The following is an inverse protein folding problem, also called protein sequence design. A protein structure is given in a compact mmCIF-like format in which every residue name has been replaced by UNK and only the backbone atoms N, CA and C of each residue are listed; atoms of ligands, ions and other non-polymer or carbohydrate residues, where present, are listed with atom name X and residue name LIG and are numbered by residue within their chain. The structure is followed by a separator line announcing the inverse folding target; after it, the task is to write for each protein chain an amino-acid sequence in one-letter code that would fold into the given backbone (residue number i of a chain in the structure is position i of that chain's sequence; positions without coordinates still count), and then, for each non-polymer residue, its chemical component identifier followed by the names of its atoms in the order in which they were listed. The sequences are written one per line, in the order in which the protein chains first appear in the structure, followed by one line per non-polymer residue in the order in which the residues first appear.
data_IF_157022904532
#
_entry.id   IF_157022904532
#
_cell.length_a   1.000
_cell.length_b   1.000
_cell.length_c   1.000
_cell.angle_alpha   90.00
_cell.angle_beta   90.00
_cell.angle_gamma   90.00
#
_symmetry.space_group_name_H-M   'P 1'
#
loop_
_entity.id
_entity.type
_entity.pdbx_description
1 polymer ?
#
# COMPACT_ATOMS: atom_id res chain seq x y z
N UNK A 1 -6.06 12.88 -24.56
CA UNK A 1 -7.44 12.02 -25.06
C UNK A 1 -8.39 12.68 -24.81
N UNK A 2 -9.40 12.65 -25.41
CA UNK A 2 -10.76 12.77 -25.05
C UNK A 2 -11.69 11.90 -24.82
N UNK A 3 -12.60 11.54 -23.60
CA UNK A 3 -13.22 10.66 -23.68
C UNK A 3 -14.69 11.12 -23.41
N UNK A 4 -15.73 10.56 -24.18
CA UNK A 4 -16.81 10.19 -24.30
C UNK A 4 -17.90 10.75 -23.00
N UNK A 5 -18.47 11.93 -22.93
CA UNK A 5 -19.00 11.65 -21.16
C UNK A 5 -20.77 10.98 -21.70
N UNK A 6 -20.91 10.11 -20.63
CA UNK A 6 -21.85 8.98 -20.22
C UNK A 6 -23.20 9.70 -20.59
N UNK A 7 -24.07 9.37 -21.49
CA UNK A 7 -25.16 9.88 -22.45
C UNK A 7 -26.20 8.33 -21.77
N UNK A 8 -27.38 9.16 -21.44
CA UNK A 8 -28.81 8.36 -20.57
C UNK A 8 -28.72 7.28 -21.13
N UNK A 9 -28.71 7.12 -22.71
CA UNK A 9 -28.18 5.56 -23.33
C UNK A 9 -27.48 4.87 -22.74
N UNK A 10 -26.33 5.10 -23.17
CA UNK A 10 -24.93 4.57 -22.28
C UNK A 10 -25.28 4.25 -20.10
N UNK A 11 -25.90 4.68 -19.85
CA UNK A 11 -26.27 4.76 -18.57
C UNK A 11 -27.25 3.54 -18.54
N UNK A 12 -28.58 3.34 -19.06
CA UNK A 12 -29.77 2.41 -19.71
C UNK A 12 -28.71 1.54 -19.88
N UNK A 13 -27.42 1.51 -20.82
CA UNK A 13 -27.08 0.15 -21.37
C UNK A 13 -26.26 -0.46 -19.57
N UNK A 14 -25.50 -0.16 -18.77
CA UNK A 14 -24.72 -0.35 -18.09
C UNK A 14 -25.69 -1.17 -17.05
N UNK A 15 -26.89 -0.07 -16.67
CA UNK A 15 -28.33 -0.61 -16.12
C UNK A 15 -28.47 -2.04 -16.50
N UNK A 16 -28.83 -2.40 -17.46
CA UNK A 16 -29.08 -3.74 -18.61
C UNK A 16 -28.22 -4.46 -18.04
N UNK A 17 -26.58 -4.39 -18.13
CA UNK A 17 -25.84 -4.64 -18.13
C UNK A 17 -25.43 -5.72 -16.17
N UNK A 18 -25.97 -4.95 -15.73
CA UNK A 18 -25.15 -5.23 -14.00
C UNK A 18 -26.61 -4.99 -13.27
N UNK A 19 -27.73 -4.56 -13.82
CA UNK A 19 -29.19 -4.09 -12.82
C UNK A 19 -29.09 -2.62 -12.14
N UNK A 20 -30.21 -2.47 -12.54
CA UNK A 20 -30.57 -0.58 -12.09
C UNK A 20 -30.11 -0.20 -10.68
N UNK A 21 -30.24 -1.33 -9.57
CA UNK A 21 -29.60 -0.59 -8.55
C UNK A 21 -28.28 -0.98 -8.45
N UNK A 22 -27.81 -1.53 -9.47
CA UNK A 22 -25.98 -1.91 -8.87
C UNK A 22 -25.27 -0.67 -10.28
N UNK A 23 -26.16 0.63 -10.61
CA UNK A 23 -25.62 1.79 -11.14
C UNK A 23 -25.90 3.29 -10.24
N UNK A 24 -25.04 3.56 -9.90
CA UNK A 24 -25.68 5.39 -9.12
C UNK A 24 -25.04 6.02 -10.12
N UNK A 25 -25.97 7.06 -10.24
CA UNK A 25 -25.83 8.89 -10.84
C UNK A 25 -26.14 9.36 -10.25
N UNK A 26 -26.81 9.45 -8.43
CA UNK A 26 -26.82 10.53 -7.81
C UNK A 26 -25.70 11.22 -7.39
N UNK A 27 -25.44 12.19 -6.90
CA UNK A 27 -23.86 13.30 -6.76
C UNK A 27 -23.35 13.46 -5.38
N UNK A 28 -24.19 12.88 -4.74
CA UNK A 28 -24.45 12.96 -3.59
C UNK A 28 -23.95 11.29 -2.74
N UNK A 29 -24.51 10.26 -3.35
CA UNK A 29 -24.35 8.78 -3.35
C UNK A 29 -22.42 8.75 -3.32
N UNK A 30 -22.65 9.26 -4.67
CA UNK A 30 -21.08 9.44 -5.37
C UNK A 30 -19.97 9.83 -4.87
N UNK A 31 -19.85 10.72 -3.90
CA UNK A 31 -19.44 11.10 -3.25
C UNK A 31 -17.88 10.55 -2.86
N UNK A 32 -18.07 9.76 -2.01
CA UNK A 32 -17.11 8.90 -1.29
C UNK A 32 -16.22 8.14 -2.64
N UNK A 33 -16.63 8.34 -4.01
CA UNK A 33 -16.02 7.28 -5.34
C UNK A 33 -15.39 8.58 -5.50
N UNK A 34 -15.32 9.55 -5.10
CA UNK A 34 -14.64 10.76 -6.13
C UNK A 34 -12.97 11.17 -5.39
N UNK A 35 -12.60 10.29 -4.32
CA UNK A 35 -11.56 10.86 -3.39
C UNK A 35 -10.86 8.99 -2.77
N UNK A 36 -9.71 9.19 -2.62
CA UNK A 36 -9.30 7.94 -1.81
C UNK A 36 -8.82 8.33 -0.37
N UNK A 37 -8.44 7.70 0.45
CA UNK A 37 -7.85 8.52 1.65
C UNK A 37 -6.30 9.66 1.65
N UNK A 38 -6.45 10.23 0.25
CA UNK A 38 -5.58 11.41 0.49
C UNK A 38 -6.63 12.71 0.51
N UNK A 39 -6.45 13.20 1.82
CA UNK A 39 -7.20 14.24 2.09
C UNK A 39 -7.29 15.92 1.52
N UNK A 40 -5.96 15.83 0.56
CA UNK A 40 -5.91 17.43 -0.24
C UNK A 40 -7.42 17.34 -1.45
N UNK A 41 -8.00 18.08 -1.51
CA UNK A 41 -9.46 18.79 -2.20
C UNK A 41 -8.50 18.82 -3.50
N UNK A 42 -7.10 18.81 -4.07
CA UNK A 42 -6.90 19.07 -5.41
C UNK A 42 -6.68 17.46 -5.95
N UNK A 43 -6.75 16.56 -5.31
CA UNK A 43 -6.88 15.48 -5.92
C UNK A 43 -8.50 14.57 -5.80
N UNK A 44 -9.32 15.88 -5.71
CA UNK A 44 -10.97 14.91 -5.63
C UNK A 44 -11.63 15.66 -7.26
N UNK A 45 -12.11 13.80 -7.64
CA UNK A 45 -12.53 14.34 -9.21
C UNK A 45 -14.04 13.05 -9.02
N UNK A 46 -15.09 13.68 -9.32
CA UNK A 46 -16.39 13.55 -9.49
C UNK A 46 -16.50 12.22 -10.45
N UNK A 47 -16.59 10.98 -10.34
CA UNK A 47 -17.20 9.76 -11.44
C UNK A 47 -18.48 10.67 -12.35
N UNK A 48 -19.30 10.26 -13.57
CA UNK A 48 -20.19 10.65 -14.33
C UNK A 48 -21.23 9.15 -13.52
N UNK A 49 -20.93 8.15 -13.35
CA UNK A 49 -21.58 6.57 -12.72
C UNK A 49 -20.54 5.98 -11.57
N UNK A 50 -21.22 5.30 -10.83
CA UNK A 50 -20.33 4.03 -10.14
C UNK A 50 -21.23 2.73 -10.23
N UNK A 51 -20.50 1.87 -10.59
CA UNK A 51 -21.18 0.83 -11.31
C UNK A 51 -20.58 -0.61 -10.41
N UNK A 52 -21.20 -1.17 -9.54
CA UNK A 52 -20.84 -2.13 -8.75
C UNK A 52 -21.28 -3.67 -9.83
N UNK A 53 -20.38 -4.13 -9.86
CA UNK A 53 -20.22 -5.50 -10.20
C UNK A 53 -20.20 -6.79 -9.28
N UNK A 54 -21.01 -7.66 -9.56
CA UNK A 54 -20.92 -8.99 -8.84
C UNK A 54 -20.33 -10.08 -9.45
N UNK A 55 -19.32 -10.34 -10.51
CA UNK A 55 -19.26 -11.09 -11.12
C UNK A 55 -18.23 -10.67 -12.11
N UNK A 56 -16.89 -11.72 -13.19
CA UNK A 56 -16.44 -11.59 -14.05
C UNK A 56 -16.94 -11.11 -14.97
N UNK A 57 -17.77 -11.59 -15.31
CA UNK A 57 -19.00 -11.42 -17.06
C UNK A 57 -19.53 -10.16 -16.79
N UNK A 58 -19.71 -9.21 -15.41
CA UNK A 58 -20.37 -8.50 -15.28
C UNK A 58 -19.21 -7.04 -16.01
N UNK A 59 -18.19 -7.24 -14.91
CA UNK A 59 -17.31 -6.85 -15.59
C UNK A 59 -16.56 -6.44 -16.79
N UNK A 60 -16.54 -7.74 -17.31
CA UNK A 60 -16.24 -7.71 -18.75
C UNK A 60 -16.95 -7.35 -19.71
N UNK A 61 -17.89 -7.06 -19.55
CA UNK A 61 -19.32 -6.91 -20.46
C UNK A 61 -19.27 -4.79 -19.92
N UNK A 62 -19.12 -4.48 -19.12
CA UNK A 62 -18.61 -2.84 -18.71
C UNK A 62 -17.70 -2.59 -19.44
N UNK A 63 -16.51 -3.21 -19.10
CA UNK A 63 -14.82 -3.10 -20.43
C UNK A 63 -15.46 -2.99 -22.01
N UNK A 64 -16.63 -3.95 -22.23
CA UNK A 64 -16.22 -4.11 -23.41
C UNK A 64 -17.77 -2.70 -24.52
N UNK A 65 -18.39 -2.46 -23.19
CA UNK A 65 -19.30 -0.83 -23.40
C UNK A 65 -18.15 0.10 -23.38
N UNK A 66 -17.11 0.10 -22.39
CA UNK A 66 -16.25 1.42 -22.27
C UNK A 66 -15.28 1.46 -23.76
N UNK A 67 -15.06 0.34 -24.36
CA UNK A 67 -14.45 0.12 -25.59
C UNK A 67 -15.20 0.91 -27.10
N UNK A 68 -16.67 0.06 -26.47
CA UNK A 68 -17.45 1.08 -27.95
C UNK A 68 -18.22 2.05 -27.74
N UNK A 69 -17.86 3.12 -26.51
CA UNK A 69 -18.11 4.24 -26.66
C UNK A 69 -17.45 4.80 -26.12
N UNK A 70 -16.06 4.51 -25.80
CA UNK A 70 -14.84 5.32 -25.70
C UNK A 70 -15.30 5.99 -24.44
N UNK A 71 -15.52 5.50 -23.02
CA UNK A 71 -15.41 6.38 -21.94
C UNK A 71 -14.38 5.21 -20.96
N UNK A 72 -13.96 6.14 -19.79
CA UNK A 72 -12.92 5.72 -19.24
C UNK A 72 -13.72 4.87 -17.90
N UNK A 73 -12.73 3.23 -17.46
CA UNK A 73 -13.15 2.70 -16.76
C UNK A 73 -12.27 2.91 -14.98
N UNK A 74 -12.49 3.22 -14.02
CA UNK A 74 -11.44 3.38 -12.56
C UNK A 74 -12.53 2.32 -11.93
N UNK A 75 -11.15 1.00 -11.66
CA UNK A 75 -11.51 0.05 -11.00
C UNK A 75 -11.63 0.68 -9.53
N UNK A 76 -12.25 -0.09 -8.42
CA UNK A 76 -11.69 0.39 -7.30
C UNK A 76 -11.99 -0.60 -6.19
N UNK A 77 -11.25 -0.89 -5.61
CA UNK A 77 -11.84 -1.84 -4.07
C UNK A 77 -12.03 -0.93 -3.19
N UNK A 78 -11.79 -1.17 -1.87
CA UNK A 78 -12.09 -0.32 -0.52
C UNK A 78 -12.00 1.41 -1.08
N UNK A 79 -11.12 1.72 -1.54
CA UNK A 79 -10.59 3.06 -1.62
C UNK A 79 -9.34 3.49 -0.52
N UNK A 80 -8.95 2.87 0.30
CA UNK A 80 -8.38 2.79 0.93
C UNK A 80 -6.66 2.77 0.73
N UNK A 81 -6.68 3.70 -0.62
CA UNK A 81 -5.04 3.94 -1.29
C UNK A 81 -4.86 5.19 -0.57
N UNK A 82 -3.86 5.86 -0.99
CA UNK A 82 -2.71 6.73 -0.78
C UNK A 82 -2.29 7.76 -1.75
N UNK A 83 -2.14 7.18 -3.15
CA UNK A 83 -1.81 7.31 -4.28
C UNK A 83 -2.72 8.14 -5.77
N UNK A 84 -4.14 8.09 -5.09
CA UNK A 84 -5.08 8.63 -5.89
C UNK A 84 -5.04 7.38 -6.97
N UNK A 85 -4.79 6.27 -6.95
CA UNK A 85 -4.87 5.23 -8.25
C UNK A 85 -6.40 4.99 -8.52
N UNK A 86 -7.74 5.29 -7.05
CA UNK A 86 -8.96 5.08 -7.54
C UNK A 86 -9.84 5.96 -7.92
N UNK A 87 -9.07 7.22 -8.29
CA UNK A 87 -9.95 8.46 -8.75
C UNK A 87 -9.90 8.82 -9.84
N UNK A 88 -11.27 8.70 -9.79
CA UNK A 88 -11.89 8.96 -11.62
C UNK A 88 -11.31 10.50 -12.53
N UNK A 89 -10.25 10.77 -12.38
CA UNK A 89 -9.62 12.50 -13.05
C UNK A 89 -10.09 12.71 -14.52
N UNK A 90 -10.79 11.62 -15.43
CA UNK A 90 -11.50 11.77 -16.14
C UNK A 90 -12.43 11.96 -16.39
N UNK A 91 -13.29 11.64 -15.03
CA UNK A 91 -14.83 11.19 -14.94
C UNK A 91 -15.25 9.66 -15.27
N UNK A 92 -16.58 9.50 -16.23
CA UNK A 92 -16.51 7.66 -16.43
C UNK A 92 -16.84 7.49 -15.30
N UNK A 93 -16.75 5.85 -15.35
CA UNK A 93 -17.40 4.78 -14.66
C UNK A 93 -16.31 4.28 -13.94
N UNK A 94 -16.07 4.69 -12.25
CA UNK A 94 -15.59 4.32 -11.60
C UNK A 94 -16.62 2.62 -10.99
N UNK A 95 -15.65 1.14 -11.56
CA UNK A 95 -16.13 0.22 -11.09
C UNK A 95 -15.92 -0.50 -10.06
N UNK A 96 -16.83 -0.16 -9.34
CA UNK A 96 -16.77 -1.13 -7.68
C UNK A 96 -16.70 -2.35 -7.60
N UNK A 97 -15.65 -2.80 -7.35
CA UNK A 97 -15.78 -4.54 -6.89
C UNK A 97 -15.82 -4.79 -5.65
N UNK A 98 -16.76 -4.22 -4.48
CA UNK A 98 -17.42 -4.83 -3.15
C UNK A 98 -18.05 -5.96 -3.30
N UNK A 99 -18.74 -6.26 -4.21
CA UNK A 99 -20.30 -7.04 -4.18
C UNK A 99 -19.05 -8.25 -4.91
N UNK A 100 -18.29 -8.23 -5.19
CA UNK A 100 -17.25 -9.86 -5.59
C UNK A 100 -16.15 -9.40 -4.31
N UNK A 101 -17.01 -9.97 -3.07
CA UNK A 101 -16.78 -10.30 -1.62
C UNK A 101 -16.32 -12.20 -1.43
N UNK A 102 -16.51 -12.82 -1.84
CA UNK A 102 -16.08 -14.54 -1.32
C UNK A 102 -14.96 -15.10 -1.45
N UNK A 103 -14.86 -15.50 0.16
CA UNK A 103 -14.09 -16.45 -0.26
C UNK A 103 -14.61 -17.66 -0.52
N UNK A 104 -14.01 -17.94 -1.88
CA UNK A 104 -14.87 -19.45 -2.46
C UNK A 104 -14.01 -20.86 -2.26
N UNK A 105 -12.86 -20.59 -1.58
CA UNK A 105 -12.06 -21.90 -1.42
C UNK A 105 -10.51 -21.20 -0.06
N UNK A 106 -10.68 -22.42 1.12
CA UNK A 106 -9.38 -22.08 1.96
C UNK A 106 -8.72 -23.64 1.75
N UNK A 107 -8.08 -23.88 1.73
CA UNK A 107 -7.42 -25.71 1.51
C UNK A 107 -5.83 -25.60 2.33
N UNK A 108 -6.19 -25.57 3.83
CA UNK A 108 -4.83 -26.14 4.55
C UNK A 108 -4.27 -26.94 4.26
N UNK A 109 -4.85 -28.14 3.53
CA UNK A 109 -3.92 -29.21 3.16
C UNK A 109 -2.90 -28.81 2.38
N UNK A 110 -3.13 -27.93 0.92
CA UNK A 110 -2.48 -27.57 -0.04
C UNK A 110 -2.26 -26.57 0.07
N UNK A 111 -2.61 -25.29 1.13
CA UNK A 111 -1.35 -24.25 1.64
C UNK A 111 -2.05 -23.14 0.60
N UNK A 112 -3.50 -23.04 0.35
CA UNK A 112 -3.93 -21.76 -0.87
C UNK A 112 -5.04 -21.69 -0.18
N UNK A 113 -5.47 -20.25 -0.37
CA UNK A 113 -6.87 -19.83 -0.81
C UNK A 113 -7.51 -19.13 -1.91
N UNK A 114 -9.03 -19.19 -2.33
CA UNK A 114 -9.09 -18.57 -3.49
C UNK A 114 -10.20 -17.57 -3.41
N UNK A 115 -10.25 -16.17 -3.10
CA UNK A 115 -10.80 -15.36 -3.01
C UNK A 115 -10.89 -14.75 -3.96
N UNK A 116 -12.38 -13.33 -3.98
CA UNK A 116 -12.99 -12.68 -4.68
C UNK A 116 -11.77 -11.36 -4.64
N UNK A 117 -11.68 -10.15 -5.48
CA UNK A 117 -11.22 -9.40 -4.96
C UNK A 117 -11.92 -8.20 -3.76
N UNK A 118 -12.94 -8.10 -3.41
CA UNK A 118 -13.87 -7.59 -2.72
C UNK A 118 -13.90 -8.16 -1.24
N UNK A 119 -12.65 -8.97 -1.35
CA UNK A 119 -12.70 -9.86 0.31
C UNK A 119 -11.81 -9.21 1.25
N UNK A 120 -12.15 -8.45 2.36
CA UNK A 120 -11.22 -7.55 3.21
C UNK A 120 -10.02 -9.04 3.55
N UNK A 121 -9.01 -7.82 3.78
CA UNK A 121 -7.66 -8.40 4.26
C UNK A 121 -7.74 -9.56 5.64
N UNK A 122 -7.97 -8.96 6.94
CA UNK A 122 -8.89 -9.16 8.06
C UNK A 122 -9.69 -10.79 7.66
N UNK A 123 -10.54 -10.49 6.82
CA UNK A 123 -11.39 -11.84 6.86
C UNK A 123 -10.69 -12.66 5.70
N UNK A 124 -9.72 -12.90 5.13
CA UNK A 124 -9.05 -13.50 4.19
C UNK A 124 -8.21 -14.37 5.60
N UNK A 125 -7.85 -13.50 6.59
CA UNK A 125 -6.45 -13.69 7.40
C UNK A 125 -7.02 -15.10 8.97
N UNK A 126 -8.86 -14.04 8.94
CA UNK A 126 -9.22 -14.95 9.87
C UNK A 126 -10.03 -16.26 9.27
N UNK A 127 -10.58 -16.57 8.31
CA UNK A 127 -10.52 -17.66 7.63
C UNK A 127 -9.41 -18.76 7.72
N UNK A 128 -8.60 -18.20 7.11
CA UNK A 128 -7.55 -19.29 6.99
C UNK A 128 -6.29 -19.56 8.31
N UNK A 129 -6.44 -18.79 9.74
CA UNK A 129 -6.53 -19.17 10.91
C UNK A 129 -7.51 -20.08 11.32
N UNK A 130 -8.99 -19.98 11.17
CA UNK A 130 -9.57 -21.32 11.67
C UNK A 130 -9.66 -22.29 10.81
N UNK A 131 -9.09 -22.42 9.50
CA UNK A 131 -8.01 -23.90 9.30
C UNK A 131 -6.61 -23.91 9.66
N UNK A 132 -5.93 -23.38 10.83
CA UNK A 132 -4.32 -23.93 11.10
C UNK A 132 -3.90 -23.43 10.23
N UNK A 133 -3.68 -21.91 8.96
CA UNK A 133 -3.20 -21.40 8.01
C UNK A 133 -3.00 -20.32 8.75
N UNK A 134 -2.29 -19.62 7.70
CA UNK A 134 -1.59 -18.19 7.82
C UNK A 134 -1.46 -17.66 6.00
N UNK A 135 -2.37 -16.50 6.39
CA UNK A 135 -2.33 -15.16 4.89
C UNK A 135 -1.17 -14.26 5.61
N UNK A 136 -0.03 -14.06 5.17
CA UNK A 136 1.10 -13.42 5.71
C UNK A 136 0.89 -12.12 5.45
N UNK A 137 0.20 -11.41 4.57
CA UNK A 137 -0.34 -9.84 3.38
C UNK A 137 -0.89 -9.52 4.75
N UNK A 138 0.07 -8.16 5.38
CA UNK A 138 -0.63 -7.53 6.25
C UNK A 138 -0.39 -5.81 6.33
N UNK A 139 -1.09 -5.10 5.22
CA UNK A 139 -1.32 -3.99 4.73
C UNK A 139 -1.74 -3.36 5.96
N UNK A 140 -1.09 -1.68 6.68
CA UNK A 140 -1.82 -1.30 7.86
C UNK A 140 -3.20 -1.60 7.45
N UNK A 141 -3.56 -1.07 6.65
CA UNK A 141 -5.23 -0.63 6.69
C UNK A 141 -6.09 -2.41 6.30
N UNK A 142 -5.41 -3.23 6.65
CA UNK A 142 -5.85 -5.19 6.55
C UNK A 142 -7.57 -4.99 7.02
N UNK A 143 -7.77 -4.36 8.25
CA UNK A 143 -9.27 -4.68 8.51
C UNK A 143 -10.28 -3.84 7.70
N UNK A 144 -9.54 -3.06 6.80
CA UNK A 144 -10.81 -2.16 5.49
C UNK A 144 -10.24 -2.28 4.50
N UNK A 145 -9.09 -2.22 3.50
CA UNK A 145 -8.44 -2.64 2.45
C UNK A 145 -9.15 -4.18 1.95
N UNK A 146 -8.95 -4.14 0.65
CA UNK A 146 -9.71 -5.23 -0.13
C UNK A 146 -8.39 -6.06 -0.90
N UNK A 147 -8.59 -7.51 -0.75
CA UNK A 147 -7.26 -8.11 -1.36
C UNK A 147 -7.42 -7.71 -3.23
N UNK A 148 -8.13 -7.48 -4.04
CA UNK A 148 -8.22 -6.72 -4.97
C UNK A 148 -7.17 -5.76 -4.81
N UNK A 149 -7.44 -4.63 -4.50
CA UNK A 149 -6.87 -3.90 -3.89
C UNK A 149 -5.44 -3.81 -3.71
N UNK A 150 -5.22 -4.56 -3.01
CA UNK A 150 -3.75 -5.10 -2.12
C UNK A 150 -2.37 -5.56 -3.43
N UNK A 151 -3.40 -6.42 -4.57
CA UNK A 151 -2.48 -6.94 -5.51
C UNK A 151 -2.47 -5.99 -6.57
N UNK A 152 -3.80 -4.66 -7.12
CA UNK A 152 -3.76 -3.86 -7.76
C UNK A 152 -2.07 -3.27 -7.53
N UNK A 153 -2.17 -2.31 -6.51
CA UNK A 153 -1.18 -1.94 -5.85
C UNK A 153 0.60 -2.90 -5.20
N UNK A 154 0.53 -3.84 -5.62
CA UNK A 154 1.31 -4.51 -4.74
C UNK A 154 1.70 -4.56 -3.32
N UNK A 155 0.72 -3.96 -2.44
CA UNK A 155 1.04 -3.51 -0.85
C UNK A 155 1.82 -4.68 -0.64
N UNK A 156 2.43 -3.54 0.33
CA UNK A 156 3.58 -4.02 1.18
C UNK A 156 3.19 -3.84 2.83
N UNK A 157 3.20 -3.58 4.16
CA UNK A 157 3.03 -3.87 5.21
C UNK A 157 3.96 -4.12 6.34
N UNK A 158 3.63 -4.48 7.31
CA UNK A 158 4.85 -4.78 8.20
C UNK A 158 5.59 -6.19 8.60
N UNK A 159 4.88 -7.42 7.77
CA UNK A 159 5.50 -8.27 7.84
C UNK A 159 6.22 -8.41 6.55
N UNK A 160 6.15 -7.53 5.29
CA UNK A 160 6.95 -7.68 4.32
C UNK A 160 8.69 -8.36 4.59
N UNK A 161 9.35 -7.54 5.40
CA UNK A 161 10.36 -7.72 6.08
C UNK A 161 10.64 -9.57 5.63
N UNK A 162 9.76 -10.01 6.45
CA UNK A 162 10.12 -11.86 6.02
C UNK A 162 9.59 -12.41 5.76
N UNK A 163 8.36 -12.04 4.81
CA UNK A 163 6.90 -12.94 3.94
C UNK A 163 7.03 -12.05 2.35
N UNK A 164 7.51 -10.86 2.54
CA UNK A 164 7.50 -10.01 1.15
C UNK A 164 6.30 -9.33 0.96
N UNK A 165 6.06 -9.00 -0.39
CA UNK A 165 4.86 -7.37 -0.29
C UNK A 165 3.87 -8.64 -0.87
N UNK A 166 2.34 -8.39 -0.84
CA UNK A 166 1.64 -8.46 -1.86
C UNK A 166 1.90 -9.66 -2.93
N UNK A 167 3.06 -9.57 -4.03
CA UNK A 167 3.52 -10.63 -5.15
C UNK A 167 3.60 -11.79 -5.01
N UNK A 168 4.23 -11.81 -3.22
CA UNK A 168 5.29 -12.97 -3.17
C UNK A 168 3.91 -13.81 -2.63
N UNK A 169 2.94 -12.99 -1.60
CA UNK A 169 1.56 -14.31 -1.50
C UNK A 169 0.22 -14.61 -2.80
N UNK A 170 0.94 -14.50 -3.91
CA UNK A 170 -0.35 -14.90 -5.17
C UNK A 170 0.20 -16.02 -6.17
N UNK A 171 0.01 -16.89 -6.15
CA UNK A 171 -0.24 -17.81 -7.02
C UNK A 171 -0.80 -17.70 -8.46
N UNK A 172 -2.04 -17.24 -8.60
CA UNK A 172 -2.54 -16.69 -9.71
C UNK A 172 -3.96 -15.55 -9.86
N UNK A 173 -3.90 -14.99 -10.66
CA UNK A 173 -5.03 -14.16 -10.73
C UNK A 173 -6.20 -14.37 -12.28
N UNK A 174 -7.45 -13.96 -12.11
CA UNK A 174 -8.21 -14.10 -12.69
C UNK A 174 -8.64 -12.87 -13.33
N UNK A 175 -7.86 -11.98 -14.34
CA UNK A 175 -8.47 -10.78 -14.32
C UNK A 175 -9.34 -10.50 -15.91
N UNK A 176 -10.10 -9.26 -15.93
CA UNK A 176 -10.70 -8.86 -17.32
C UNK A 176 -9.67 -8.03 -17.76
N UNK A 177 -9.58 -8.39 -19.43
CA UNK A 177 -8.10 -7.56 -20.20
C UNK A 177 -8.57 -6.63 -20.31
N UNK A 178 -7.75 -5.57 -20.96
CA UNK A 178 -8.96 -3.99 -21.56
C UNK A 178 -9.48 -4.70 -22.61
N UNK A 179 -9.74 -5.46 -23.00
CA UNK A 179 -10.44 -5.82 -24.58
C UNK A 179 -11.61 -6.51 -24.17
N UNK A 180 -11.91 -6.75 -22.57
CA UNK A 180 -13.50 -7.33 -22.16
C UNK A 180 -12.91 -8.78 -22.00
N UNK A 181 -11.66 -9.18 -21.91
CA UNK A 181 -11.97 -11.00 -21.81
C UNK A 181 -11.59 -11.27 -21.12
N UNK A 182 -12.12 -12.51 -20.12
CA UNK A 182 -11.26 -13.09 -18.70
C UNK A 182 -10.47 -13.76 -19.54
N UNK A 183 -9.50 -13.81 -18.50
CA UNK A 183 -8.47 -14.32 -18.70
C UNK A 183 -7.39 -15.30 -17.24
N UNK A 184 -7.03 -16.16 -17.25
CA UNK A 184 -6.15 -17.05 -16.15
C UNK A 184 -4.90 -16.80 -16.33
N UNK A 185 -4.44 -16.13 -15.14
CA UNK A 185 -2.82 -16.04 -15.47
C UNK A 185 -2.43 -16.37 -13.87
N UNK A 186 -1.07 -16.90 -14.59
CA UNK A 186 -0.80 -17.81 -12.81
C UNK A 186 -0.98 -18.92 -12.95
N UNK A 187 -0.74 -19.75 -12.06
CA UNK A 187 -1.06 -21.27 -11.50
C UNK A 187 -0.60 -21.66 -10.17
N UNK A 188 -1.40 -22.74 -9.89
CA UNK A 188 -1.15 -22.79 -8.11
C UNK A 188 0.18 -24.06 -8.13
N UNK A 189 1.19 -23.10 -8.59
CA UNK A 189 2.52 -24.01 -8.72
C UNK A 189 3.96 -23.20 -7.77
N UNK A 190 4.70 -24.34 -7.32
CA UNK A 190 5.70 -22.97 -6.53
C UNK A 190 6.75 -23.20 -7.57
N UNK A 191 6.95 -23.74 -8.85
CA UNK A 191 8.16 -23.38 -9.67
C UNK A 191 7.47 -23.38 -11.17
N UNK A 192 7.43 -22.09 -12.02
CA UNK A 192 7.44 -22.29 -13.36
C UNK A 192 7.91 -21.68 -14.42
N UNK A 193 7.86 -22.06 -15.30
CA UNK A 193 9.29 -21.28 -16.67
C UNK A 193 8.31 -21.81 -17.29
N UNK A 194 7.08 -21.60 -17.53
CA UNK A 194 6.23 -21.53 -19.10
C UNK A 194 5.50 -20.33 -19.52
N UNK A 195 6.45 -19.64 -20.19
CA UNK A 195 6.10 -18.10 -20.63
C UNK A 195 6.51 -16.54 -19.42
N UNK A 196 5.70 -16.14 -20.32
CA UNK A 196 6.19 -14.65 -19.27
C UNK A 196 5.40 -14.92 -17.97
N UNK A 197 5.50 -14.26 -17.09
CA UNK A 197 4.74 -14.14 -15.59
C UNK A 197 3.98 -13.12 -15.74
N UNK A 198 3.02 -13.29 -16.48
CA UNK A 198 1.76 -11.79 -17.06
C UNK A 198 1.17 -11.57 -15.43
N UNK A 199 1.12 -12.50 -14.52
CA UNK A 199 0.35 -12.15 -13.37
C UNK A 199 1.36 -11.20 -12.71
N UNK A 200 2.48 -11.44 -12.77
CA UNK A 200 3.23 -10.39 -11.96
C UNK A 200 3.57 -9.09 -12.41
N UNK A 201 3.24 -9.34 -13.98
CA UNK A 201 2.38 -7.96 -14.32
C UNK A 201 1.59 -7.27 -14.15
N UNK A 202 0.55 -7.83 -13.72
CA UNK A 202 -0.57 -7.51 -13.30
C UNK A 202 -0.64 -6.92 -11.64
N UNK A 203 0.33 -7.34 -11.03
CA UNK A 203 0.43 -7.28 -9.34
C UNK A 203 1.13 -6.00 -9.80
N UNK A 204 1.02 -5.09 -9.11
CA UNK A 204 1.10 -3.09 -9.22
C UNK A 204 1.12 -2.69 -10.07
N UNK A 205 0.34 -3.17 -11.08
CA UNK A 205 -0.25 -2.27 -12.36
C UNK A 205 -1.54 -1.12 -12.05
N UNK A 206 -1.94 -1.36 -11.12
CA UNK A 206 -3.05 -0.08 -10.15
C UNK A 206 -4.22 0.00 -11.26
N UNK A 207 -4.61 -1.24 -12.28
CA UNK A 207 -5.62 -1.15 -12.79
C UNK A 207 -5.46 -0.92 -13.99
N UNK A 208 -4.29 -0.93 -14.29
CA UNK A 208 -4.00 0.41 -15.43
C UNK A 208 -4.13 -1.18 -16.62
N UNK A 209 -3.73 -2.47 -16.65
CA UNK A 209 -3.46 -3.37 -17.71
C UNK A 209 -4.52 -4.35 -17.27
N UNK A 210 -5.31 -4.38 -16.33
CA UNK A 210 -6.42 -5.74 -16.03
C UNK A 210 -7.63 -5.25 -15.03
N UNK A 211 -8.20 -5.79 -14.92
CA UNK A 211 -9.15 -5.56 -13.73
C UNK A 211 -9.19 -6.92 -13.00
N UNK A 212 -9.16 -7.21 -12.03
CA UNK A 212 -8.53 -8.22 -11.32
C UNK A 212 -10.31 -9.01 -10.76
N UNK A 213 -10.45 -9.78 -10.94
CA UNK A 213 -11.71 -10.52 -10.68
C UNK A 213 -11.62 -11.78 -9.91
N UNK A 214 -10.60 -12.36 -9.51
CA UNK A 214 -10.21 -13.57 -8.62
C UNK A 214 -8.69 -13.71 -8.28
N UNK A 215 -8.61 -13.81 -7.21
CA UNK A 215 -7.07 -14.49 -6.33
C UNK A 215 -6.72 -15.92 -5.77
N UNK A 216 -5.73 -16.40 -6.38
CA UNK A 216 -5.16 -17.69 -5.57
C UNK A 216 -4.28 -16.87 -4.62
N UNK A 217 -4.22 -16.85 -3.76
CA UNK A 217 -3.13 -16.74 -2.30
C UNK A 217 -2.59 -18.02 -1.80
N UNK A 218 -1.43 -17.73 -1.68
CA UNK A 218 -0.73 -19.27 -1.01
C UNK A 218 -0.78 -18.52 1.05
N UNK A 219 -1.22 -19.86 1.13
CA UNK A 219 -0.98 -19.72 2.77
C UNK A 219 0.27 -20.47 3.11
N UNK A 220 0.61 -20.35 4.76
CA UNK A 220 1.55 -20.76 5.57
C UNK A 220 1.22 -21.65 6.55
N UNK A 221 1.90 -21.98 7.19
CA UNK A 221 1.53 -23.01 8.78
C UNK A 221 1.53 -21.74 9.28
N UNK A 222 0.72 -21.78 10.49
CA UNK A 222 0.10 -20.77 11.37
C UNK A 222 1.16 -20.71 12.49
N UNK A 223 2.15 -19.41 12.91
CA UNK A 223 2.97 -19.40 13.59
C UNK A 223 2.80 -19.97 15.31
N UNK A 224 3.41 -20.57 15.95
CA UNK A 224 2.75 -21.21 17.49
C UNK A 224 3.60 -20.21 18.37
N UNK A 225 4.35 -19.40 17.65
CA UNK A 225 5.23 -18.57 19.34
C UNK A 225 5.44 -17.07 18.51
N UNK A 226 5.08 -16.36 18.89
CA UNK A 226 5.81 -14.99 19.11
C UNK A 226 6.46 -14.35 20.10
N UNK A 227 6.85 -13.08 19.94
CA UNK A 227 7.78 -12.27 21.08
C UNK A 227 7.94 -10.66 20.02
N UNK A 228 7.28 -9.99 20.64
CA UNK A 228 7.34 -8.38 20.63
C UNK A 228 9.01 -7.90 21.15
N UNK A 229 9.73 -7.12 21.05
CA UNK A 229 10.88 -6.24 21.81
C UNK A 229 9.88 -4.60 21.36
N UNK A 230 10.67 -3.89 22.56
CA UNK A 230 10.91 -2.62 22.02
C UNK A 230 12.25 -2.39 22.39
N UNK A 231 13.07 -2.04 21.71
CA UNK A 231 14.50 -1.14 22.15
C UNK A 231 14.17 0.35 21.64
N UNK A 232 14.58 1.06 23.26
CA UNK A 232 14.33 2.63 23.09
C UNK A 232 16.27 3.42 22.59
N UNK A 233 15.81 4.03 21.37
CA UNK A 233 17.24 4.87 21.12
C UNK A 233 17.59 6.39 21.17
N UNK A 234 17.73 7.26 22.13
CA UNK A 234 18.23 8.38 21.82
C UNK A 234 18.46 9.28 20.28
N UNK A 235 19.33 8.16 19.56
CA UNK A 235 19.55 8.37 17.98
C UNK A 235 18.80 7.92 17.26
N UNK A 236 17.96 8.42 16.18
CA UNK A 236 17.36 8.01 15.19
C UNK A 236 18.00 7.26 14.31
N UNK A 237 19.40 7.62 13.93
CA UNK A 237 20.32 6.74 13.21
C UNK A 237 20.50 5.08 13.65
N UNK A 238 21.08 5.55 15.15
CA UNK A 238 21.29 4.05 15.73
C UNK A 238 20.34 3.06 15.53
N UNK A 239 18.79 3.94 16.23
CA UNK A 239 18.23 2.88 15.88
C UNK A 239 17.75 1.80 14.72
N UNK A 240 17.75 2.87 13.55
CA UNK A 240 17.65 1.82 12.14
C UNK A 240 19.19 1.37 11.51
N UNK A 241 19.98 2.02 11.93
CA UNK A 241 21.34 1.03 11.68
C UNK A 241 21.44 -0.24 12.44
N UNK A 242 21.08 -0.37 13.29
CA UNK A 242 20.91 -1.39 14.24
C UNK A 242 20.27 -2.84 13.38
N UNK A 243 19.15 -2.69 12.70
CA UNK A 243 18.43 -3.81 11.93
C UNK A 243 19.09 -4.07 10.94
N UNK A 244 20.68 -3.77 10.30
CA UNK A 244 20.82 -4.67 9.68
C UNK A 244 21.75 -5.65 10.28
N UNK A 245 22.38 -5.29 11.58
CA UNK A 245 23.03 -6.30 12.64
C UNK A 245 22.19 -7.36 13.34
N UNK A 246 20.93 -7.58 13.57
CA UNK A 246 19.85 -7.85 14.05
C UNK A 246 20.05 -9.32 12.65
N UNK A 247 19.79 -8.95 11.36
CA UNK A 247 19.66 -9.91 10.29
C UNK A 247 20.78 -10.71 10.02
N UNK A 248 22.05 -9.77 10.17
CA UNK A 248 23.21 -10.14 10.06
C UNK A 248 23.81 -11.72 11.54
N UNK A 249 23.18 -11.32 12.60
CA UNK A 249 23.38 -11.72 13.43
C UNK A 249 22.23 -13.40 13.27
N UNK A 250 21.94 -13.40 12.47
CA UNK A 250 20.61 -14.65 11.97
C UNK A 250 19.12 -14.07 12.92
N UNK A 251 19.00 -13.33 13.32
CA UNK A 251 17.62 -12.75 13.45
C UNK A 251 16.65 -12.91 12.42
N UNK A 252 15.86 -13.56 11.46
CA UNK A 252 14.74 -13.40 11.06
C UNK A 252 13.54 -12.56 11.38
N UNK A 253 13.64 -11.13 11.49
CA UNK A 253 12.17 -10.51 12.19
C UNK A 253 11.01 -10.69 11.34
N UNK A 254 10.03 -11.09 12.35
CA UNK A 254 8.85 -10.88 11.16
C UNK A 254 8.13 -9.76 10.90
N UNK A 255 8.54 -8.71 11.68
CA UNK A 255 8.48 -7.08 11.83
C UNK A 255 9.16 -6.25 12.05
N UNK A 256 9.39 -5.16 11.75
CA UNK A 256 10.60 -4.43 12.15
C UNK A 256 10.14 -2.79 12.15
N UNK A 257 9.73 -2.41 13.12
CA UNK A 257 8.98 -1.12 12.75
C UNK A 257 9.64 0.12 13.41
N UNK A 258 10.00 1.42 12.74
CA UNK A 258 10.60 2.72 13.25
C UNK A 258 9.44 3.79 13.68
N UNK A 259 9.87 4.46 14.89
CA UNK A 259 9.05 5.72 15.04
C UNK A 259 9.72 6.59 15.76
N UNK A 260 9.88 7.69 15.46
CA UNK A 260 10.67 9.17 16.18
C UNK A 260 9.65 8.97 17.54
N UNK A 261 10.66 9.80 18.12
CA UNK A 261 9.78 10.21 19.17
C UNK A 261 8.73 11.48 19.27
N UNK A 262 8.79 12.03 18.21
CA UNK A 262 7.56 13.12 17.76
C UNK A 262 6.85 12.59 17.98
N UNK A 263 6.54 11.61 16.69
CA UNK A 263 5.43 10.85 16.35
C UNK A 263 4.99 9.95 17.00
N UNK A 264 6.02 9.05 18.22
CA UNK A 264 5.41 8.21 19.97
C UNK A 264 4.35 9.63 20.33
N UNK A 265 5.04 10.95 20.74
CA UNK A 265 4.22 11.76 21.75
C UNK A 265 2.91 12.30 20.79
N UNK A 266 2.70 12.14 19.87
CA UNK A 266 1.33 12.25 18.60
C UNK A 266 0.62 11.40 18.84
N UNK A 267 1.20 9.83 19.05
CA UNK A 267 0.22 8.91 19.44
C UNK A 267 -0.28 8.83 20.91
N UNK A 268 0.58 8.89 21.41
CA UNK A 268 0.07 9.24 23.35
C UNK A 268 -0.97 10.49 23.57
N UNK A 269 -0.90 11.53 22.83
CA UNK A 269 -2.05 12.53 22.54
C UNK A 269 -3.25 12.05 22.06
N UNK A 270 -2.89 11.22 21.12
CA UNK A 270 -4.31 10.60 20.42
C UNK A 270 -4.94 9.87 21.22
N UNK A 271 -4.22 8.84 21.91
CA UNK A 271 -4.81 7.18 22.37
C UNK A 271 -5.02 8.05 23.97
N UNK A 272 -4.50 9.04 24.34
CA UNK A 272 -5.15 9.63 25.74
C UNK A 272 -4.10 8.77 26.69
N UNK A 273 -2.92 8.38 26.45
CA UNK A 273 -2.17 7.75 26.80
C UNK A 273 -0.55 7.43 26.96
N UNK A 274 0.21 7.10 28.10
CA UNK A 274 1.59 7.45 27.78
C UNK A 274 2.40 6.01 27.23
N UNK A 275 2.69 5.56 27.04
CA UNK A 275 3.74 4.62 26.18
C UNK A 275 4.96 4.36 26.73
N UNK A 276 5.35 3.19 27.28
CA UNK A 276 6.42 3.00 27.32
C UNK A 276 8.17 3.29 26.96
N UNK A 277 8.62 4.06 27.95
CA UNK A 277 10.06 4.74 27.57
C UNK A 277 9.64 5.39 26.64
N UNK A 278 8.75 6.19 26.45
CA UNK A 278 8.52 7.60 25.03
C UNK A 278 9.02 8.52 25.58
N UNK A 279 9.80 8.68 26.79
CA UNK A 279 10.21 9.98 27.37
C UNK A 279 11.98 9.94 27.31
N UNK A 280 12.36 8.85 26.71
CA UNK A 280 14.01 8.34 26.51
C UNK A 280 13.95 8.31 24.92
N UNK A 281 13.37 8.11 24.23
CA UNK A 281 14.03 7.98 22.58
C UNK A 281 13.00 7.45 21.62
N UNK A 282 13.36 7.24 20.40
CA UNK A 282 12.85 6.82 19.39
C UNK A 282 12.75 5.05 19.91
N UNK A 283 11.71 4.78 18.99
CA UNK A 283 11.28 3.26 18.54
C UNK A 283 11.49 2.32 17.38
N UNK A 284 12.19 1.17 18.28
CA UNK A 284 12.37 0.03 17.49
C UNK A 284 11.84 -1.05 17.91
N UNK A 285 10.59 -1.38 16.85
CA UNK A 285 10.00 -2.74 17.56
C UNK A 285 9.83 -3.87 16.73
N UNK A 286 10.76 -4.70 17.20
CA UNK A 286 10.63 -6.05 16.31
C UNK A 286 9.94 -6.81 17.31
N UNK A 287 9.25 -7.33 16.04
CA UNK A 287 8.66 -9.36 16.44
C UNK A 287 8.93 -9.91 15.49
N UNK A 288 9.35 -11.20 16.59
CA UNK A 288 9.81 -12.11 16.18
C UNK A 288 9.20 -13.71 16.12
N UNK A 289 9.15 -14.55 15.27
CA UNK A 289 8.70 -16.09 15.60
C UNK A 289 9.59 -16.91 16.01
N UNK A 290 9.37 -17.84 16.50
CA UNK A 290 9.94 -18.93 17.45
C UNK A 290 9.63 -20.77 16.73
N UNK A 291 10.56 -21.40 17.22
CA UNK A 291 9.76 -22.82 17.06
C UNK A 291 9.75 -23.05 18.43
N UNK A 292 9.60 -22.54 19.91
CA UNK A 292 9.24 -22.65 21.08
C UNK A 292 10.06 -21.55 22.25
N UNK A 293 9.46 -21.52 23.04
CA UNK A 293 9.46 -20.47 24.20
C UNK A 293 11.03 -20.27 24.00
N UNK A 294 11.98 -21.38 24.20
CA UNK A 294 13.30 -21.33 24.46
C UNK A 294 14.00 -20.59 23.10
N UNK A 295 13.38 -20.54 22.18
CA UNK A 295 13.92 -20.36 20.82
C UNK A 295 13.69 -18.46 20.40
N UNK A 296 12.38 -18.29 21.28
CA UNK A 296 11.97 -16.84 21.58
C UNK A 296 12.89 -16.55 22.42
N UNK A 297 13.39 -16.89 24.02
CA UNK A 297 14.01 -16.32 24.72
C UNK A 297 15.85 -16.05 24.25
N UNK A 298 16.16 -17.11 23.24
CA UNK A 298 17.39 -16.95 22.98
C UNK A 298 17.80 -15.46 21.86
N UNK A 299 16.52 -15.56 21.12
CA UNK A 299 16.86 -14.35 19.94
C UNK A 299 16.29 -12.94 21.21
N UNK A 300 16.13 -13.45 22.02
CA UNK A 300 15.57 -11.83 22.74
C UNK A 300 16.98 -11.31 23.14
N UNK A 301 17.67 -12.73 23.62
CA UNK A 301 18.75 -12.03 24.54
C UNK A 301 19.92 -11.50 23.76
N UNK A 302 19.93 -12.27 22.37
CA UNK A 302 20.81 -12.13 21.53
C UNK A 302 20.58 -10.29 20.93
N UNK A 303 19.03 -10.03 20.54
CA UNK A 303 18.38 -9.17 20.23
C UNK A 303 19.06 -7.53 21.46
N UNK A 304 18.72 -8.24 22.63
CA UNK A 304 19.00 -7.02 23.90
C UNK A 304 20.80 -6.90 23.55
N UNK A 305 21.10 -7.73 23.25
CA UNK A 305 23.19 -7.56 23.04
C UNK A 305 23.14 -6.78 22.18
N UNK A 306 22.73 -6.93 20.71
CA UNK A 306 22.90 -6.20 19.76
C UNK A 306 22.39 -4.60 19.78
N UNK A 307 20.93 -4.56 20.41
CA UNK A 307 20.55 -3.16 20.57
C UNK A 307 21.13 -2.24 21.41
N UNK A 308 21.59 -2.80 22.21
CA UNK A 308 22.51 -2.42 23.85
C UNK A 308 23.74 -1.75 23.03
N UNK A 309 24.36 -2.75 22.15
CA UNK A 309 26.04 -2.62 21.70
C UNK A 309 25.56 -1.31 20.62
N UNK A 310 24.64 -1.13 20.16
CA UNK A 310 24.31 0.02 19.34
C UNK A 310 23.72 1.13 19.61
N UNK A 311 23.20 1.13 20.99
CA UNK A 311 23.09 2.55 21.98
C UNK A 311 21.55 2.66 22.01
N UNK A 312 21.43 1.31 22.18
CA UNK A 312 19.75 1.34 22.95
C UNK A 312 20.21 1.74 24.67
N UNK A 313 18.96 2.73 25.01
CA UNK A 313 19.00 2.96 26.17
C UNK A 313 18.19 1.58 27.24
N UNK A 314 17.03 1.22 26.58
CA UNK A 314 16.23 -0.08 26.96
C UNK A 314 15.90 -0.62 25.86
N UNK A 315 15.81 -1.88 26.06
CA UNK A 315 15.42 -3.42 25.53
C UNK A 315 14.24 -4.21 26.46
N UNK A 316 13.06 -4.05 25.79
CA UNK A 316 11.95 -4.31 26.62
C UNK A 316 11.27 -5.64 25.98
N UNK A 317 10.48 -6.85 26.68
CA UNK A 317 9.44 -7.67 25.87
C UNK A 317 8.15 -6.50 26.20
N UNK A 318 8.01 -6.10 25.05
CA UNK A 318 6.55 -5.19 24.96
C UNK A 318 5.52 -6.19 25.00
N UNK A 319 4.47 -5.58 25.56
CA UNK A 319 3.02 -6.21 24.99
C UNK A 319 2.24 -5.81 24.47
N UNK A 320 1.98 -6.56 23.30
CA UNK A 320 1.71 -7.20 21.98
C UNK A 320 0.49 -5.92 21.51
N UNK A 321 -0.92 -6.35 22.41
CA UNK A 321 -1.95 -5.43 21.87
C UNK A 321 -1.28 -3.86 21.85
N UNK A 322 -0.67 -3.40 22.97
CA UNK A 322 0.00 -1.97 23.36
C UNK A 322 0.29 -1.53 22.34
N UNK A 323 1.46 -2.08 21.61
CA UNK A 323 2.95 -1.84 21.01
C UNK A 323 2.42 -1.73 19.51
N UNK A 324 1.12 -2.77 19.47
CA UNK A 324 0.74 -2.71 18.19
C UNK A 324 -0.68 -1.77 17.57
N UNK A 325 -1.22 -1.51 19.20
CA UNK A 325 -2.09 -0.46 18.38
C UNK A 325 -1.89 1.15 18.70
N UNK A 326 -0.21 1.26 18.95
CA UNK A 326 0.40 2.27 19.18
C UNK A 326 0.78 2.78 17.89
N UNK A 327 1.35 1.93 17.00
CA UNK A 327 1.77 1.50 15.69
C UNK A 327 0.86 1.97 14.77
N UNK A 328 -0.28 1.25 14.66
CA UNK A 328 -1.71 1.04 14.33
C UNK A 328 -2.23 3.25 14.11
N UNK A 329 -2.68 3.47 15.18
CA UNK A 329 -2.74 4.49 16.05
C UNK A 329 -1.68 5.92 15.04
N UNK A 330 -0.64 5.14 14.07
CA UNK A 330 -0.37 6.20 13.37
C UNK A 330 -0.70 7.48 12.59
N UNK A 331 -1.54 6.53 11.46
CA UNK A 331 -2.21 7.48 10.52
C UNK A 331 -3.65 8.29 11.46
N UNK A 332 -3.88 7.79 12.06
CA UNK A 332 -5.18 8.71 12.80
C UNK A 332 -4.71 10.04 13.34
N UNK A 333 -3.33 9.50 14.55
CA UNK A 333 -3.10 10.45 15.56
C UNK A 333 -2.11 11.92 14.76
N UNK A 334 -2.17 11.31 13.43
CA UNK A 334 -1.32 12.42 12.43
C UNK A 334 -2.85 12.91 11.29
N UNK A 335 -3.62 12.51 11.18
CA UNK A 335 -4.77 13.19 11.09
C UNK A 335 -5.26 13.78 11.76
N UNK A 336 -5.26 13.94 13.44
CA UNK A 336 -5.74 14.76 14.31
C UNK A 336 -4.78 15.92 14.50
N UNK A 337 -3.45 15.84 13.88
CA UNK A 337 -3.24 17.01 14.24
C UNK A 337 -3.11 17.92 12.70
N UNK A 338 -3.44 17.43 11.74
CA UNK A 338 -3.75 17.92 10.73
C UNK A 338 -4.68 17.48 9.43
N UNK A 339 -5.31 18.52 9.28
CA UNK A 339 -6.25 17.75 7.92
C UNK A 339 -5.73 17.99 7.07
N UNK A 340 -4.90 18.25 6.64
CA UNK A 340 -3.78 18.38 5.24
C UNK A 340 -2.39 18.21 5.53
N UNK A 341 -2.08 16.47 4.72
CA UNK A 341 -1.05 16.37 5.02
C UNK A 341 -0.52 15.41 4.04
N UNK A 342 0.41 15.80 3.34
CA UNK A 342 1.79 15.38 2.28
C UNK A 342 1.79 13.99 2.77
N UNK A 343 1.66 13.01 2.59
CA UNK A 343 2.37 11.65 2.78
C UNK A 343 3.37 11.18 1.60
N UNK A 344 4.59 11.11 2.30
CA UNK A 344 5.53 10.38 1.06
C UNK A 344 5.76 9.11 1.65
N UNK A 345 5.93 8.16 0.48
CA UNK A 345 6.26 6.68 0.76
C UNK A 345 7.68 6.04 0.43
N UNK A 346 8.95 7.15 0.66
CA UNK A 346 9.84 6.66 0.40
C UNK A 346 10.51 5.48 0.94
N UNK A 347 11.31 4.75 -0.27
CA UNK A 347 12.11 3.59 0.40
C UNK A 347 13.53 3.72 -0.59
N UNK A 348 14.17 2.99 0.03
CA UNK A 348 15.94 3.22 -0.37
C UNK A 348 17.04 1.56 -0.33
N UNK A 349 17.67 1.06 -0.61
CA UNK A 349 18.43 -0.16 -0.26
C UNK A 349 18.54 0.26 1.03
N UNK A 350 18.32 -0.92 2.12
CA UNK A 350 18.29 -1.01 3.61
C UNK A 350 19.66 -0.21 4.45
N UNK A 351 20.20 -0.94 3.80
CA UNK A 351 22.26 -0.25 3.82
C UNK A 351 21.87 1.55 3.94
N UNK A 352 21.10 1.98 3.36
CA UNK A 352 21.02 3.60 2.78
C UNK A 352 20.11 3.80 3.88
N UNK A 353 19.30 3.64 4.44
CA UNK A 353 17.90 3.46 5.50
C UNK A 353 18.44 4.92 6.41
N UNK A 354 19.55 4.68 7.31
CA UNK A 354 19.97 5.77 7.96
C UNK A 354 20.72 6.89 7.46
N UNK A 355 21.43 6.81 6.00
CA UNK A 355 21.20 8.16 5.42
C UNK A 355 19.77 8.77 4.68
N UNK A 356 19.46 8.05 4.59
CA UNK A 356 18.03 8.37 3.80
C UNK A 356 17.32 9.37 5.64
N UNK A 357 16.99 8.37 6.79
CA UNK A 357 16.78 9.27 7.68
C UNK A 357 17.03 10.51 7.72
N UNK A 358 18.39 10.57 8.08
CA UNK A 358 19.39 11.74 8.09
C UNK A 358 18.99 13.03 7.06
N UNK A 359 18.97 12.56 5.90
CA UNK A 359 18.46 13.42 4.24
C UNK A 359 17.06 14.47 5.01
N UNK A 360 16.35 13.01 5.26
CA UNK A 360 14.45 13.92 5.25
C UNK A 360 14.69 14.55 6.39
N UNK A 361 15.45 14.24 7.85
CA UNK A 361 15.17 15.35 8.74
C UNK A 361 16.08 16.78 8.46
N UNK A 362 17.25 16.74 7.79
CA UNK A 362 17.95 17.44 7.54
C UNK A 362 17.07 18.98 6.09
N UNK A 363 16.61 18.09 5.61
CA UNK A 363 15.38 18.81 4.52
C UNK A 363 14.30 19.23 5.44
N UNK A 364 13.54 18.71 6.14
CA UNK A 364 12.52 19.27 7.39
C UNK A 364 13.06 20.38 7.68
N UNK A 365 14.23 20.74 8.34
CA UNK A 365 14.55 22.08 9.24
C UNK A 365 14.88 23.01 7.89
N UNK A 366 15.90 22.66 6.44
CA UNK A 366 16.36 23.49 5.99
C UNK A 366 14.25 24.36 5.01
N UNK A 367 13.70 23.19 4.68
CA UNK A 367 12.34 23.65 4.84
C UNK A 367 11.37 24.24 5.55
N UNK A 368 11.72 23.86 6.90
CA UNK A 368 10.70 24.41 7.91
C UNK A 368 9.10 23.64 8.41
N UNK A 369 9.72 22.79 7.78
CA UNK A 369 8.33 21.57 7.67
C UNK A 369 7.98 20.82 9.20
N UNK A 370 6.99 20.36 9.48
CA UNK A 370 6.30 19.87 10.45
C UNK A 370 6.67 18.58 9.69
N UNK A 371 6.95 17.30 10.28
CA UNK A 371 7.18 16.41 10.07
C UNK A 371 6.96 15.18 10.80
N UNK A 372 5.89 13.97 10.75
CA UNK A 372 5.77 12.46 11.57
C UNK A 372 6.42 11.52 10.56
N UNK A 373 7.18 10.71 11.69
CA UNK A 373 8.10 9.76 10.51
C UNK A 373 7.88 8.22 11.59
N UNK A 374 7.31 7.43 10.85
CA UNK A 374 7.23 5.97 10.37
C UNK A 374 7.76 4.85 9.97
N UNK A 375 8.76 3.46 10.04
CA UNK A 375 9.38 3.43 9.10
C UNK A 375 9.35 2.13 9.19
N UNK A 376 9.02 1.09 8.08
CA UNK A 376 8.97 -0.17 7.77
C UNK A 376 10.55 -0.54 7.87
N UNK A 377 11.16 -0.18 8.58
CA UNK A 377 12.81 0.22 9.30
C UNK A 377 13.59 -1.85 8.61
N UNK A 378 13.12 -2.72 8.56
CA UNK A 378 13.36 -4.02 7.92
C UNK A 378 13.47 -4.33 6.50
N UNK A 379 12.66 -3.31 5.70
CA UNK A 379 13.00 -3.59 4.08
C UNK A 379 13.28 -2.47 3.49
N UNK A 380 13.54 -1.14 4.27
CA UNK A 380 13.94 0.20 3.77
C UNK A 380 12.59 1.34 3.94
N UNK A 381 11.73 1.09 3.84
CA UNK A 381 10.38 2.04 3.84
C UNK A 381 10.16 3.01 4.60
N UNK A 382 10.09 4.26 4.16
CA UNK A 382 9.91 5.33 5.41
C UNK A 382 8.51 5.91 4.87
N UNK A 383 7.41 5.91 5.92
CA UNK A 383 7.07 6.85 5.91
C UNK A 383 7.23 8.36 6.68
N UNK A 384 7.18 9.17 5.55
CA UNK A 384 7.01 10.99 5.84
C UNK A 384 5.98 11.44 5.85
N UNK A 385 5.21 12.16 6.90
CA UNK A 385 4.44 12.76 6.29
C UNK A 385 4.22 14.18 7.25
N UNK A 386 4.46 15.07 5.97
CA UNK A 386 4.46 16.42 5.97
C UNK A 386 3.13 17.19 6.71
N UNK A 387 3.15 17.82 7.95
CA UNK A 387 1.79 18.35 8.37
C UNK A 387 1.74 20.13 7.28
N UNK A 388 0.46 20.62 7.33
CA UNK A 388 0.46 21.85 7.32
C UNK A 388 -0.10 22.53 8.03
N UNK A 389 0.47 23.55 9.11
CA UNK A 389 -0.33 23.78 10.15
C UNK A 389 -0.99 24.69 9.99
N UNK A 390 -2.23 25.10 10.94
CA UNK A 390 -3.62 25.39 10.55
C UNK A 390 -3.24 26.92 10.61
N UNK A 391 -1.80 28.23 10.96
CA UNK A 391 -1.78 29.54 10.32
C UNK A 391 -1.09 29.51 9.40
N UNK A 392 -0.34 28.31 8.40
CA UNK A 392 -0.13 28.01 7.25
C UNK A 392 -1.24 28.76 6.07
N UNK A 393 -0.34 29.26 5.23
CA UNK A 393 -0.61 30.14 3.51
C UNK A 393 -0.46 28.27 3.32
N UNK A 394 -1.75 27.91 2.12
CA UNK A 394 -1.32 26.89 1.60
C UNK A 394 -0.36 26.43 0.53
N UNK A 395 -0.18 28.15 -0.42
CA UNK A 395 0.55 28.09 -1.66
C UNK A 395 1.94 27.65 -0.92
N UNK A 396 2.32 28.72 -0.33
CA UNK A 396 3.72 28.79 0.34
C UNK A 396 3.94 27.16 1.10
N UNK A 397 3.24 26.90 1.97
CA UNK A 397 3.61 25.35 2.19
C UNK A 397 3.55 24.28 1.41
N UNK A 398 2.64 24.44 0.03
CA UNK A 398 2.81 23.10 -0.84
C UNK A 398 4.26 23.52 -1.69
N UNK A 399 4.61 24.91 -1.94
CA UNK A 399 6.05 25.10 -2.84
C UNK A 399 6.87 24.73 -1.92
N UNK A 400 6.94 24.66 -0.61
CA UNK A 400 8.04 23.87 0.25
C UNK A 400 8.06 22.73 0.45
N UNK A 401 6.76 22.03 0.09
CA UNK A 401 6.61 20.96 0.38
C UNK A 401 7.21 19.71 -1.35
N UNK A 402 7.25 20.90 -2.11
CA UNK A 402 7.39 20.54 -4.15
C UNK A 402 8.86 20.88 -4.04
N UNK A 403 9.74 21.68 -2.97
CA UNK A 403 11.24 21.73 -2.89
C UNK A 403 11.74 20.90 -2.02
N UNK A 404 10.73 20.51 -1.25
CA UNK A 404 11.90 19.14 -0.40
C UNK A 404 11.51 18.63 -1.33
N UNK A 405 10.47 17.57 -1.66
CA UNK A 405 10.49 16.49 -2.97
C UNK A 405 10.96 16.45 -4.00
N UNK A 406 11.55 17.72 -4.50
CA UNK A 406 12.81 17.72 -5.21
C UNK A 406 13.96 17.18 -5.24
N UNK A 407 14.66 17.61 -3.83
CA UNK A 407 16.12 17.41 -3.42
C UNK A 407 15.73 16.09 -2.71
N UNK A 408 15.08 15.83 -1.71
CA UNK A 408 14.93 14.04 -1.50
C UNK A 408 14.69 13.13 -2.79
N UNK A 409 14.00 13.70 -3.92
CA UNK A 409 13.70 12.09 -4.21
C UNK A 409 14.88 12.32 -5.26
N UNK A 410 16.01 13.03 -5.78
CA UNK A 410 17.36 13.07 -6.39
C UNK A 410 18.01 12.74 -4.96
N UNK A 411 17.98 12.48 -4.14
CA UNK A 411 18.99 11.83 -3.27
C UNK A 411 18.36 10.26 -3.19
N UNK A 412 17.29 9.94 -3.04
CA UNK A 412 16.73 8.63 -3.09
C UNK A 412 17.17 8.08 -4.32
N UNK A 413 16.87 8.20 -5.26
CA UNK A 413 17.54 8.05 -6.69
C UNK A 413 18.75 8.16 -6.86
N UNK A 414 19.71 8.58 -6.47
CA UNK A 414 21.61 8.45 -6.28
C UNK A 414 21.71 7.10 -5.75
N UNK A 415 21.09 7.17 -4.39
CA UNK A 415 21.06 5.72 -3.77
C UNK A 415 20.29 4.79 -4.11
N UNK A 416 19.86 3.97 -5.34
CA UNK A 416 19.07 3.23 -5.63
C UNK A 416 17.70 3.05 -5.13
N UNK A 417 17.14 4.01 -4.43
CA UNK A 417 15.76 4.02 -3.86
C UNK A 417 15.02 4.48 -5.28
N UNK A 418 13.49 4.13 -4.66
CA UNK A 418 12.34 4.60 -5.80
C UNK A 418 11.54 5.63 -4.92
N UNK A 419 10.40 5.58 -5.57
CA UNK A 419 9.22 6.81 -5.43
C UNK A 419 8.61 6.44 -4.74
N UNK A 420 8.52 5.11 -4.49
CA UNK A 420 7.10 4.47 -3.18
C UNK A 420 7.34 2.96 -3.03
N UNK A 421 7.03 2.91 -1.83
CA UNK A 421 7.69 1.35 -1.30
C UNK A 421 5.93 0.53 -1.27
N UNK A 422 5.26 1.27 -1.09
CA UNK A 422 4.04 0.24 -1.01
C UNK A 422 2.55 0.80 -1.18
N UNK A 423 2.76 2.51 -1.57
CA UNK A 423 1.60 3.02 -1.79
C UNK A 423 0.93 3.01 -3.37
N UNK A 424 2.09 2.92 -3.99
CA UNK A 424 1.99 3.27 -5.33
C UNK A 424 2.01 4.83 -5.89
N UNK A 425 2.26 4.66 -7.36
CA UNK A 425 2.56 6.13 -7.84
C UNK A 425 0.54 6.54 -8.00
N UNK A 426 -0.04 6.25 -8.75
CA UNK A 426 -1.06 6.58 -9.04
C UNK A 426 -1.19 7.62 -9.74
N UNK A 427 -2.26 9.12 -9.12
CA UNK A 427 -2.34 10.25 -10.48
C UNK A 427 -1.40 11.21 -9.15
N UNK A 428 -1.28 10.97 -7.96
CA UNK A 428 -0.63 11.83 -6.94
C UNK A 428 0.60 12.05 -7.13
N UNK A 429 1.80 10.66 -7.46
CA UNK A 429 2.98 10.62 -7.94
C UNK A 429 3.42 10.53 -8.93
N UNK A 430 2.37 10.77 -10.21
CA UNK A 430 2.69 10.74 -11.44
C UNK A 430 4.19 11.52 -11.98
N UNK A 431 3.70 12.52 -11.85
CA UNK A 431 4.86 14.15 -12.36
C UNK A 431 6.04 13.10 -11.74
N UNK A 432 6.30 13.07 -10.57
CA UNK A 432 7.87 12.59 -9.97
C UNK A 432 8.08 11.61 -11.08
N UNK A 433 7.50 10.78 -11.06
CA UNK A 433 7.62 9.28 -12.03
C UNK A 433 8.30 9.55 -12.89
N UNK A 434 7.54 10.82 -13.61
CA UNK A 434 7.87 11.20 -14.95
C UNK A 434 9.19 11.96 -15.10
N UNK A 435 9.76 12.49 -13.83
CA UNK A 435 10.98 13.26 -13.65
C UNK A 435 11.83 12.79 -13.25
N UNK A 436 11.85 11.67 -12.39
CA UNK A 436 12.46 10.63 -11.65
C UNK A 436 13.24 9.84 -12.50
N UNK A 437 12.05 8.53 -12.95
CA UNK A 437 12.40 7.19 -13.96
C UNK A 437 13.00 7.63 -14.70
N UNK A 438 14.02 6.28 -14.79
CA UNK A 438 14.74 6.76 -16.73
C UNK A 438 13.82 6.53 -17.62
N UNK A 439 14.02 7.26 -18.65
CA UNK A 439 12.95 7.12 -19.80
C UNK A 439 12.96 6.73 -20.69
N UNK A 440 13.94 5.21 -20.76
CA UNK A 440 13.66 4.43 -21.64
C UNK A 440 12.95 2.93 -20.43
N UNK A 441 13.34 3.18 -19.44
CA UNK A 441 12.01 2.36 -18.52
C UNK A 441 10.53 2.76 -18.27
N UNK A 442 10.47 3.90 -18.71
CA UNK A 442 8.97 4.68 -18.80
C UNK A 442 8.59 4.13 -19.95
N UNK A 443 9.42 3.93 -21.06
CA UNK A 443 9.24 4.15 -22.89
C UNK A 443 8.62 2.62 -22.79
N UNK A 444 9.33 1.48 -21.82
CA UNK A 444 9.06 0.07 -22.14
C UNK A 444 7.80 -0.14 -21.01
N UNK A 445 6.78 0.45 -20.30
CA UNK A 445 6.13 0.63 -19.07
C UNK A 445 4.77 1.04 -20.31
N UNK A 446 5.10 2.14 -21.20
CA UNK A 446 4.09 3.00 -22.42
C UNK A 446 3.80 1.77 -23.55
N UNK A 447 4.80 1.46 -23.88
CA UNK A 447 4.72 0.52 -25.07
C UNK A 447 4.13 -0.77 -24.35
N UNK A 448 4.19 -1.62 -23.30
CA UNK A 448 3.36 -2.41 -22.69
C UNK A 448 2.03 -1.70 -22.61
N UNK A 449 1.72 -0.73 -21.90
CA UNK A 449 -0.09 -0.01 -21.90
C UNK A 449 -0.79 0.07 -23.31
N UNK A 450 0.02 0.55 -24.12
CA UNK A 450 -0.92 0.88 -25.75
C UNK A 450 -0.44 -0.52 -25.97
N UNK A 451 0.07 -1.72 -26.12
CA UNK A 451 -0.07 -2.70 -27.00
C UNK A 451 -1.22 -3.71 -25.98
N UNK A 452 -1.63 -3.39 -24.63
CA UNK A 452 -2.66 -4.02 -23.84
C UNK A 452 -3.91 -3.55 -24.10
N UNK A 453 -3.85 -2.19 -23.82
CA UNK A 453 -5.19 -1.01 -23.77
C UNK A 453 -4.93 0.14 -24.64
N UNK A 454 -4.77 -0.22 -26.18
CA UNK A 454 -4.89 0.87 -27.11
C UNK A 454 -5.95 1.96 -27.22
N UNK A 455 -6.87 1.60 -26.76
CA UNK A 455 -7.88 2.52 -26.41
C UNK A 455 -7.74 3.61 -24.99
N UNK A 456 -6.58 3.09 -24.09
CA UNK A 456 -6.38 3.54 -23.19
C UNK A 456 -8.12 3.90 -21.86
N UNK A 457 -8.88 2.97 -21.99
CA UNK A 457 -9.82 2.43 -21.31
C UNK A 457 -9.66 2.28 -19.83
N UNK A 458 -8.59 1.45 -19.73
CA UNK A 458 -8.38 1.26 -18.52
C UNK A 458 -7.65 2.07 -17.38
N UNK A 459 -8.31 2.71 -16.00
CA UNK A 459 -7.72 3.68 -15.23
C UNK A 459 -6.66 4.49 -15.81
N UNK A 460 -7.32 5.54 -17.19
CA UNK A 460 -6.01 6.19 -17.33
C UNK A 460 -5.53 7.43 -16.68
N UNK A 461 -4.39 8.22 -17.13
CA UNK A 461 -3.57 9.00 -16.50
C UNK A 461 -3.27 8.78 -15.10
N UNK A 462 -2.97 7.73 -14.60
CA UNK A 462 -2.41 6.82 -13.74
C UNK A 462 -0.58 6.35 -13.70
N UNK A 463 -0.32 6.47 -12.65
CA UNK A 463 1.65 5.77 -13.28
C UNK A 463 2.21 6.68 -13.98
N UNK A 464 1.50 7.16 -14.98
CA UNK A 464 2.65 7.91 -16.43
C UNK A 464 1.34 8.55 -17.38
N UNK A 465 1.80 9.29 -17.98
CA UNK A 465 0.92 9.45 -19.62
C UNK A 465 1.32 9.00 -20.37
N UNK A 466 0.35 8.87 -21.13
CA UNK A 466 0.16 8.33 -22.74
C UNK A 466 0.09 8.72 -23.74
N UNK A 467 1.15 9.49 -24.46
CA UNK A 467 1.29 10.75 -25.67
C UNK A 467 0.43 9.26 -27.02
#
# INVERSE_FOLDING_TARGET
MEYNKLSNEIIAKLQALVGVQNVVTDAGQMEIYAHDEVTDPAYHHMPEAVVFAENAQQVAAVVKLANEYHFPVVPRGAGTGLACGAVPIYGGVVLSLEKMNKIIEVNADAMYAVVEPGVRTSDLQAAAAAKGAFYAGDPCSGDSCFIGGNVATNAGGNRAVKYGTTRHQVYAVEVVNPTGKIVQLGARLQKQTTGYCLEQLIIGSEGTLGIITQITVKLLPLPKYSMDLLAVFEAPEDAIGTVNKLIMAGIMPTCVEYMDNITIKSVERYLGTSLQGSEKGNYLIVEVEGTSEDDLDEKACTMDEICSENGAGDVLVAEHDKIWQARKAFAEAVRAESLIVCKEDVVCPVDHEPALLAEILRLADKYQLVTRIASHAGDGNIHLNILKQEQEDYADWDARVKANQQELYRFIYAHGGRLSGEHGIGYKRKQLMEEFTNPDELEMMRAIKKALDPNNILNPGKIFDIE
#
